data_IF_413479549481
#
_entry.id   IF_413479549481
#
_cell.length_a   1.000
_cell.length_b   1.000
_cell.length_c   1.000
_cell.angle_alpha   90.00
_cell.angle_beta   90.00
_cell.angle_gamma   90.00
#
_symmetry.space_group_name_H-M   'P 1'
#
loop_
_entity.id
_entity.type
_entity.pdbx_description
1 polymer ?
#
# COMPACT_ATOMS: atom_id res chain seq x y z
N UNK A 1 14.75 12.43 -16.51
CA UNK A 1 13.64 12.49 -15.91
C UNK A 1 13.79 11.06 -15.58
N UNK A 2 13.66 10.78 -14.01
CA UNK A 2 13.61 9.35 -13.53
C UNK A 2 12.21 9.11 -13.75
N UNK A 3 11.63 8.14 -14.63
CA UNK A 3 10.47 7.62 -14.43
C UNK A 3 10.15 5.80 -14.08
N UNK A 4 9.49 6.31 -12.39
CA UNK A 4 9.78 4.68 -12.04
C UNK A 4 8.83 4.30 -12.57
N UNK A 5 9.55 2.96 -13.07
CA UNK A 5 8.38 1.69 -13.69
C UNK A 5 7.31 1.32 -13.24
N UNK A 6 5.76 1.70 -13.61
CA UNK A 6 4.88 1.10 -12.80
C UNK A 6 4.38 -0.30 -12.82
N UNK A 7 4.55 -1.21 -11.61
CA UNK A 7 4.58 -2.62 -11.88
C UNK A 7 2.93 -2.78 -11.52
N UNK A 8 2.29 -3.54 -12.96
CA UNK A 8 0.79 -3.71 -12.95
C UNK A 8 0.96 -5.08 -12.07
N UNK A 9 -0.63 -5.78 -11.62
CA UNK A 9 -0.91 -6.63 -10.72
C UNK A 9 -0.11 -7.63 -11.44
N UNK A 10 -0.61 -7.50 -12.75
CA UNK A 10 -0.46 -9.05 -13.76
C UNK A 10 1.31 -9.16 -13.87
N UNK A 11 2.08 -8.24 -14.07
CA UNK A 11 3.44 -8.15 -14.06
C UNK A 11 4.24 -8.62 -12.81
N UNK A 12 3.48 -8.16 -11.51
CA UNK A 12 4.08 -8.03 -10.02
C UNK A 12 4.29 -9.63 -9.54
N UNK A 13 5.32 -9.63 -8.97
CA UNK A 13 5.97 -11.09 -8.33
C UNK A 13 4.73 -11.39 -7.18
N UNK A 14 4.65 -12.88 -6.89
CA UNK A 14 3.95 -13.23 -5.52
C UNK A 14 3.92 -12.27 -4.50
N UNK A 15 4.72 -11.66 -3.71
CA UNK A 15 4.98 -11.04 -2.58
C UNK A 15 4.41 -9.91 -3.06
N UNK A 16 4.48 -9.17 -4.20
CA UNK A 16 3.96 -7.91 -4.61
C UNK A 16 2.31 -7.85 -4.75
N UNK A 17 1.87 -8.87 -5.36
CA UNK A 17 0.39 -9.44 -5.64
C UNK A 17 -0.29 -9.64 -4.25
N UNK A 18 0.53 -10.34 -3.45
CA UNK A 18 0.13 -10.45 -2.15
C UNK A 18 -0.36 -8.97 -1.00
N UNK A 19 0.26 -8.15 -1.16
CA UNK A 19 0.31 -6.71 -0.68
C UNK A 19 -0.64 -6.04 -1.41
N UNK A 20 -0.77 -6.19 -2.89
CA UNK A 20 -2.13 -5.86 -3.71
C UNK A 20 -3.27 -6.05 -3.04
N UNK A 21 -3.39 -7.69 -3.36
CA UNK A 21 -4.97 -8.11 -2.62
C UNK A 21 -5.19 -7.50 -1.04
N UNK A 22 -4.29 -7.67 -0.35
CA UNK A 22 -4.27 -7.05 0.75
C UNK A 22 -5.14 -5.58 1.11
N UNK A 23 -4.48 -4.46 0.33
CA UNK A 23 -4.77 -3.28 0.01
C UNK A 23 -6.03 -3.23 -0.38
N UNK A 24 -6.34 -4.04 -1.81
CA UNK A 24 -7.64 -4.03 -1.90
C UNK A 24 -8.72 -4.24 -1.20
N UNK A 25 -8.19 -5.28 -0.50
CA UNK A 25 -9.40 -6.19 0.52
C UNK A 25 -9.52 -5.03 1.73
N UNK A 26 -8.43 -4.20 2.18
CA UNK A 26 -8.50 -3.08 3.39
C UNK A 26 -9.43 -2.02 2.93
N UNK A 27 -9.29 -1.12 1.64
CA UNK A 27 -9.46 -0.41 1.30
C UNK A 27 -10.83 -0.49 0.51
N UNK A 28 -11.24 -1.55 0.49
CA UNK A 28 -12.13 -2.19 -0.23
C UNK A 28 -12.18 -1.13 -1.75
N UNK A 29 -11.35 -1.40 -2.55
CA UNK A 29 -10.93 -0.83 -4.11
C UNK A 29 -10.86 -1.85 -4.99
N UNK A 30 -11.09 -2.02 -6.01
CA UNK A 30 -10.77 -2.87 -7.43
C UNK A 30 -9.34 -2.94 -7.87
N UNK A 31 -9.02 -1.78 -7.81
CA UNK A 31 -7.39 -1.89 -8.01
C UNK A 31 -6.10 -0.65 -7.86
N UNK A 32 -5.53 -0.91 -7.29
CA UNK A 32 -4.30 -0.20 -6.52
C UNK A 32 -3.93 0.99 -7.44
N UNK A 33 -3.66 2.05 -6.80
CA UNK A 33 -3.07 3.28 -7.27
C UNK A 33 -1.29 3.27 -7.80
N UNK A 34 -1.20 4.76 -8.50
CA UNK A 34 0.20 4.39 -9.25
C UNK A 34 1.46 4.71 -8.29
N UNK A 35 0.87 4.68 -6.59
CA UNK A 35 2.18 4.49 -6.12
C UNK A 35 2.35 3.86 -5.46
N UNK A 36 1.04 2.69 -5.26
CA UNK A 36 1.60 1.05 -5.12
C UNK A 36 2.11 0.42 -6.31
N UNK A 37 1.81 1.04 -7.36
CA UNK A 37 2.31 0.18 -8.83
C UNK A 37 3.92 0.84 -8.79
N UNK A 38 4.48 1.98 -7.89
CA UNK A 38 5.95 2.94 -8.06
C UNK A 38 6.51 1.89 -7.04
N UNK A 39 5.94 1.66 -5.78
CA UNK A 39 6.36 0.87 -4.95
C UNK A 39 7.06 -0.26 -4.90
N UNK A 40 6.27 -1.21 -5.63
CA UNK A 40 6.64 -2.33 -6.33
C UNK A 40 7.47 -2.87 -6.61
N UNK A 41 8.66 -1.80 -7.59
CA UNK A 41 9.79 -2.03 -7.66
C UNK A 41 11.01 -2.48 -6.89
N UNK A 42 10.14 -2.11 -5.42
CA UNK A 42 11.05 -2.64 -4.07
C UNK A 42 10.11 -3.40 -3.30
N UNK A 43 9.61 -4.61 -3.23
CA UNK A 43 8.88 -5.40 -2.64
C UNK A 43 8.72 -5.33 -0.63
N UNK A 44 10.52 -5.12 -0.37
CA UNK A 44 10.45 -5.02 0.97
C UNK A 44 9.65 -3.76 1.80
N UNK A 45 9.99 -2.20 0.47
CA UNK A 45 10.12 -1.35 1.06
C UNK A 45 7.77 -1.32 1.03
N UNK A 46 7.32 -1.52 -0.35
CA UNK A 46 6.50 -1.44 -0.71
C UNK A 46 4.91 -2.43 0.65
N UNK A 47 6.12 -3.24 1.25
CA UNK A 47 5.29 -3.99 2.40
C UNK A 47 5.53 -3.42 3.74
N UNK A 48 6.77 -2.89 4.15
CA UNK A 48 6.87 -2.03 5.18
C UNK A 48 5.71 -0.67 5.27
N UNK A 49 5.37 -0.04 4.19
CA UNK A 49 4.75 1.36 3.94
C UNK A 49 3.42 0.50 3.92
N UNK A 50 3.24 -0.70 3.69
CA UNK A 50 1.74 -1.59 3.53
C UNK A 50 1.16 -1.75 5.10
N UNK A 51 2.10 -2.15 5.63
CA UNK A 51 1.90 -2.47 7.41
C UNK A 51 2.23 -1.08 8.46
N UNK A 52 2.78 -0.34 8.03
CA UNK A 52 2.57 1.28 8.51
C UNK A 52 1.33 1.97 8.16
N UNK A 53 0.32 1.84 7.41
CA UNK A 53 -0.42 2.41 7.07
C UNK A 53 -1.59 1.46 7.87
N UNK A 54 -1.66 0.30 7.87
CA UNK A 54 -2.28 -0.20 8.42
C UNK A 54 -2.42 -0.07 10.06
N UNK A 55 -1.15 -0.10 10.61
CA UNK A 55 -1.61 0.64 11.61
C UNK A 55 -1.89 2.05 11.78
N UNK A 56 -2.14 2.96 11.18
CA UNK A 56 -2.82 4.18 11.30
C UNK A 56 -3.90 3.64 10.71
N UNK A 57 -4.75 3.14 9.79
CA UNK A 57 -6.13 2.63 9.77
C UNK A 57 -6.98 1.96 10.62
N UNK A 58 -5.68 1.43 11.56
CA UNK A 58 -6.50 0.30 12.60
C UNK A 58 -7.01 1.39 13.48
N UNK A 59 -8.49 1.26 14.38
CA UNK A 59 -9.22 1.56 15.46
C UNK A 59 -8.23 1.62 16.40
N UNK A 60 -7.89 2.83 16.61
CA UNK A 60 -7.36 2.75 17.67
C UNK A 60 -5.54 3.11 18.11
N UNK A 61 -5.10 4.62 17.56
CA UNK A 61 -4.30 5.36 18.61
C UNK A 61 -4.59 6.54 18.07
N UNK A 62 -4.60 7.70 17.36
CA UNK A 62 -5.70 8.78 17.40
C UNK A 62 -6.86 9.27 18.03
N UNK A 63 -7.13 8.47 19.38
CA UNK A 63 -8.32 8.66 19.97
C UNK A 63 -8.02 10.32 20.35
N UNK A 64 -9.21 11.34 19.91
CA UNK A 64 -9.65 12.72 20.01
C UNK A 64 -8.48 13.65 20.84
N UNK A 65 -7.71 13.99 20.29
CA UNK A 65 -6.67 14.82 21.07
C UNK A 65 -6.29 15.65 19.92
N UNK A 66 -7.14 16.85 19.62
CA UNK A 66 -7.21 18.19 19.30
C UNK A 66 -8.94 18.46 19.17
N UNK A 67 -9.05 18.64 20.77
CA UNK A 67 -10.06 19.68 21.03
C UNK A 67 -8.94 20.70 21.57
N UNK A 68 -8.36 21.98 20.62
CA UNK A 68 -8.36 22.71 21.16
C UNK A 68 -8.00 24.29 20.33
#
# INVERSE_FOLDING_TARGET
MTTVKLIEYAQASAEVRSVYDDIMATRKVDSVNNFWKALANHPPTLRRTWESIKQVMAPGALDALTKE
#
